data_IF_880283940953
#
_entry.id   IF_880283940953
#
_cell.length_a   1.000
_cell.length_b   1.000
_cell.length_c   1.000
_cell.angle_alpha   90.00
_cell.angle_beta   90.00
_cell.angle_gamma   90.00
#
_symmetry.space_group_name_H-M   'P 1'
#
loop_
_entity.id
_entity.type
_entity.pdbx_description
1 polymer ?
#
# COMPACT_ATOMS: atom_id res chain seq x y z
N UNK A 1 -13.31 16.98 15.00
CA UNK A 1 -13.51 15.81 13.92
C UNK A 1 -12.59 15.19 12.87
N UNK A 2 -12.27 14.08 12.79
CA UNK A 2 -11.35 13.43 12.43
C UNK A 2 -11.15 13.65 10.81
N UNK A 3 -10.19 13.01 10.12
CA UNK A 3 -10.24 13.51 8.40
C UNK A 3 -10.12 11.85 8.57
N UNK A 4 -10.40 11.69 6.91
CA UNK A 4 -10.27 10.34 6.79
C UNK A 4 -9.14 10.38 5.57
N UNK A 5 -8.29 9.44 5.63
CA UNK A 5 -6.50 9.05 4.97
C UNK A 5 -6.50 7.88 4.28
N UNK A 6 -6.26 7.95 2.98
CA UNK A 6 -5.90 6.78 2.37
C UNK A 6 -5.04 6.55 2.14
N UNK A 7 -4.04 5.46 2.34
CA UNK A 7 -2.89 4.95 2.40
C UNK A 7 -3.02 3.46 1.22
N UNK A 8 -1.81 3.70 0.42
CA UNK A 8 -1.13 2.87 -0.60
C UNK A 8 -0.09 2.10 -0.48
N UNK A 9 0.15 0.62 0.26
CA UNK A 9 1.42 -0.15 0.42
C UNK A 9 1.42 -1.12 -1.16
N UNK A 10 2.44 -1.36 -1.47
CA UNK A 10 2.88 -2.39 -2.42
C UNK A 10 3.69 -3.48 -1.17
N UNK A 11 2.96 -4.60 -1.46
CA UNK A 11 3.37 -5.64 -0.36
C UNK A 11 3.94 -7.04 -1.28
N UNK A 12 5.20 -7.60 -0.98
CA UNK A 12 5.92 -8.19 -1.90
C UNK A 12 4.97 -9.77 -1.96
N UNK A 13 5.02 -10.51 -2.83
CA UNK A 13 4.48 -11.65 -3.56
C UNK A 13 4.49 -12.70 -2.58
N UNK A 14 3.92 -12.51 -1.12
CA UNK A 14 4.44 -13.46 0.29
C UNK A 14 3.32 -13.67 0.69
N UNK A 15 2.52 -14.70 0.96
CA UNK A 15 1.36 -14.72 2.00
C UNK A 15 1.86 -14.24 3.49
N UNK A 16 3.09 -14.26 4.08
CA UNK A 16 3.04 -13.80 5.35
C UNK A 16 2.97 -12.42 5.46
N UNK A 17 4.13 -12.17 4.58
CA UNK A 17 4.17 -10.49 4.52
C UNK A 17 2.89 -9.90 4.02
N UNK A 18 2.11 -10.40 3.46
CA UNK A 18 0.42 -9.44 3.08
C UNK A 18 0.37 -10.15 4.66
N UNK A 19 0.20 -10.79 5.35
CA UNK A 19 -0.31 -10.93 6.49
C UNK A 19 0.10 -9.54 7.14
N UNK A 20 1.43 -10.07 7.33
CA UNK A 20 1.63 -8.80 8.25
C UNK A 20 1.47 -7.52 8.10
N UNK A 21 1.63 -7.22 6.68
CA UNK A 21 0.92 -5.88 6.43
C UNK A 21 -0.34 -5.65 6.70
N UNK A 22 -1.52 -6.31 6.66
CA UNK A 22 -2.78 -6.49 7.19
C UNK A 22 -2.70 -6.15 8.38
N UNK A 23 -1.98 -6.74 9.21
CA UNK A 23 -1.76 -7.08 10.89
C UNK A 23 -1.47 -5.48 11.18
N UNK A 24 -0.41 -5.02 10.95
CA UNK A 24 -0.15 -3.65 10.94
C UNK A 24 -0.79 -2.61 10.36
N UNK A 25 -1.63 -2.70 9.77
CA UNK A 25 -3.03 -1.45 9.20
C UNK A 25 -3.53 -1.61 10.54
N UNK A 26 -4.27 -3.06 10.75
CA UNK A 26 -5.43 -3.25 11.49
C UNK A 26 -5.15 -2.61 13.23
N UNK A 27 -3.92 -2.45 13.40
CA UNK A 27 -3.30 -2.49 14.89
C UNK A 27 -3.46 -0.73 14.71
N UNK A 28 -2.78 0.01 13.46
CA UNK A 28 -2.82 1.15 13.83
C UNK A 28 -4.31 1.99 13.43
N UNK A 29 -5.40 0.64 13.54
CA UNK A 29 -6.48 1.63 13.30
C UNK A 29 -6.92 1.90 11.82
N UNK A 30 -6.42 1.55 10.97
CA UNK A 30 -6.60 1.40 9.67
C UNK A 30 -7.53 0.38 9.18
N UNK A 31 -8.32 0.61 8.23
CA UNK A 31 -9.45 -0.57 7.57
C UNK A 31 -9.01 -0.51 6.18
N UNK A 32 -8.74 -2.05 5.66
CA UNK A 32 -8.50 -2.44 4.44
C UNK A 32 -9.66 -2.27 3.49
N UNK A 33 -9.56 -1.73 2.35
CA UNK A 33 -10.25 -0.91 1.78
C UNK A 33 -10.31 -2.00 0.15
N UNK A 34 -8.66 -2.34 -0.41
CA UNK A 34 -9.36 -3.29 -1.30
C UNK A 34 -7.95 -3.57 -1.30
N UNK A 35 -7.66 -4.87 -2.11
CA UNK A 35 -5.74 -6.05 -1.98
C UNK A 35 -6.26 -6.05 -3.98
N UNK A 36 -5.24 -6.08 -4.50
CA UNK A 36 -4.59 -6.37 -6.04
C UNK A 36 -3.28 -6.74 -6.15
N UNK A 37 -3.42 -7.76 -6.85
CA UNK A 37 -2.93 -8.67 -7.52
C UNK A 37 -2.13 -8.67 -8.50
N UNK A 38 -1.03 -7.83 -8.89
CA UNK A 38 0.40 -7.47 -9.61
C UNK A 38 0.89 -8.61 -10.59
N UNK A 39 0.92 -9.07 -11.30
CA UNK A 39 2.46 -9.97 -11.64
C UNK A 39 3.46 -9.56 -12.15
N UNK A 40 4.64 -9.38 -12.23
CA UNK A 40 6.08 -8.71 -12.64
C UNK A 40 5.79 -8.39 -13.61
N UNK A 41 6.31 -6.94 -13.97
CA UNK A 41 6.55 -6.41 -15.32
C UNK A 41 7.56 -5.76 -15.36
N UNK A 42 7.73 -5.02 -17.01
CA UNK A 42 8.74 -4.65 -17.20
C UNK A 42 8.31 -2.84 -16.96
N UNK A 43 9.25 -2.03 -16.60
CA UNK A 43 8.87 -0.87 -16.81
C UNK A 43 9.78 0.01 -17.49
N UNK A 44 9.23 0.86 -18.27
CA UNK A 44 10.13 2.19 -18.83
C UNK A 44 9.88 3.50 -18.42
N UNK A 45 10.83 3.74 -17.92
CA UNK A 45 10.62 5.08 -17.60
C UNK A 45 10.22 6.16 -18.17
N UNK A 46 12.01 6.50 -18.35
CA UNK A 46 11.80 7.51 -19.40
C UNK A 46 12.94 7.18 -20.96
N UNK A 47 12.48 8.00 -21.88
CA UNK A 47 13.46 7.66 -23.08
C UNK A 47 14.46 7.98 -22.51
N UNK A 48 15.54 7.36 -22.86
CA UNK A 48 17.03 6.68 -22.79
C UNK A 48 17.31 6.37 -21.58
N UNK A 49 16.60 6.06 -20.58
CA UNK A 49 16.41 5.07 -19.51
C UNK A 49 16.44 3.58 -19.44
N UNK A 50 17.40 2.89 -18.91
CA UNK A 50 16.78 1.53 -19.17
C UNK A 50 15.57 1.09 -18.57
N UNK A 51 15.14 -0.12 -18.94
CA UNK A 51 14.20 -0.73 -18.30
C UNK A 51 13.98 -1.16 -17.16
N UNK A 52 13.54 -1.47 -15.71
CA UNK A 52 13.99 -2.44 -15.15
C UNK A 52 12.64 -3.12 -14.31
N UNK A 53 12.91 -4.00 -13.82
CA UNK A 53 11.57 -5.14 -13.49
C UNK A 53 10.84 -4.86 -12.27
N UNK A 54 9.53 -4.90 -12.40
CA UNK A 54 8.97 -4.62 -10.81
C UNK A 54 8.42 -6.03 -10.42
N UNK A 55 8.89 -6.94 -9.65
CA UNK A 55 8.60 -7.82 -8.76
C UNK A 55 6.77 -7.94 -8.36
N UNK A 56 6.26 -9.55 -8.60
CA UNK A 56 5.14 -9.70 -8.25
C UNK A 56 4.44 -8.97 -7.08
N UNK A 57 3.72 -8.97 -6.60
CA UNK A 57 2.99 -8.44 -5.15
C UNK A 57 1.89 -7.71 -5.41
N UNK A 58 1.46 -7.03 -4.28
CA UNK A 58 -0.50 -6.91 -4.04
C UNK A 58 -0.22 -5.54 -4.25
N UNK A 59 -0.93 -4.84 -4.24
CA UNK A 59 -1.31 -3.29 -3.84
C UNK A 59 -2.48 -3.20 -2.78
N UNK A 60 -2.43 -2.80 -1.59
CA UNK A 60 -3.20 -3.29 -0.53
C UNK A 60 -3.60 -0.97 -0.14
N UNK A 61 -4.86 -1.17 -0.55
CA UNK A 61 -5.48 0.12 -0.32
C UNK A 61 -5.99 0.08 0.96
N UNK A 62 -6.04 1.04 2.03
CA UNK A 62 -6.18 1.21 3.45
C UNK A 62 -7.12 2.65 3.90
N UNK A 63 -7.96 2.91 5.03
CA UNK A 63 -8.27 4.23 4.94
C UNK A 63 -7.58 4.29 6.76
N UNK A 64 -7.58 4.99 7.23
CA UNK A 64 -7.64 5.48 8.64
C UNK A 64 -8.27 6.74 9.40
N UNK A 65 -8.64 7.12 9.85
CA UNK A 65 -8.70 8.28 10.84
C UNK A 65 -7.71 9.18 11.22
N UNK A 66 -7.46 10.08 10.74
CA UNK A 66 -6.49 11.21 11.31
C UNK A 66 -7.24 12.20 12.05
N UNK A 67 -6.75 12.35 13.49
CA UNK A 67 -7.29 13.42 14.12
C UNK A 67 -6.79 14.40 13.80
N UNK A 68 -7.88 15.72 14.26
CA UNK A 68 -7.81 16.93 14.01
C UNK A 68 -6.90 17.35 14.73
N UNK A 69 -5.45 18.29 13.52
CA UNK A 69 -4.33 18.58 14.67
C UNK A 69 -4.13 19.54 15.45
N UNK A 70 -5.59 20.87 14.92
CA UNK A 70 -5.61 21.86 16.22
C UNK A 70 -6.14 21.48 17.19
N UNK A 71 -6.62 20.02 17.72
CA UNK A 71 -6.24 19.60 18.98
C UNK A 71 -5.23 19.70 20.29
N UNK A 72 -3.82 19.63 19.03
CA UNK A 72 -3.15 19.36 19.83
C UNK A 72 -2.49 20.66 20.63
#
# INVERSE_FOLDING_TARGET
>A
MGQMQYLVHTVRDDPVRLRDELSDIKAAGGRVISIIWQPARLVTPEPGQPPYEVASGYVVVSECEVPDEEEA
#
